data_IF_649743688563
#
_entry.id   IF_649743688563
#
_cell.length_a   1.000
_cell.length_b   1.000
_cell.length_c   1.000
_cell.angle_alpha   90.00
_cell.angle_beta   90.00
_cell.angle_gamma   90.00
#
_symmetry.space_group_name_H-M   'P 1'
#
loop_
_entity.id
_entity.type
_entity.pdbx_description
1 polymer ?
#
# COMPACT_ATOMS: atom_id res chain seq x y z
N UNK A 1 -23.92 27.62 35.01
CA UNK A 1 -23.10 26.37 35.49
C UNK A 1 -23.27 25.44 34.81
N UNK A 2 -22.49 25.35 33.67
CA UNK A 2 -21.71 23.90 33.16
C UNK A 2 -21.01 23.66 32.85
N UNK A 3 -20.01 22.85 33.32
CA UNK A 3 -18.78 22.52 32.94
C UNK A 3 -18.32 22.29 31.85
N UNK A 4 -17.24 22.75 31.19
CA UNK A 4 -16.88 22.11 29.99
C UNK A 4 -15.69 21.87 30.63
N UNK A 5 -15.58 20.47 30.63
CA UNK A 5 -14.83 18.89 30.81
C UNK A 5 -13.89 19.41 29.85
N UNK A 6 -12.29 19.61 30.42
CA UNK A 6 -11.04 19.46 29.47
C UNK A 6 -11.06 17.94 29.31
N UNK A 7 -11.31 17.72 28.00
CA UNK A 7 -10.99 16.60 27.29
C UNK A 7 -9.19 16.28 27.00
N UNK A 8 -8.52 15.63 27.85
CA UNK A 8 -7.58 15.29 27.58
C UNK A 8 -7.28 14.81 26.20
N UNK A 9 -5.88 15.83 26.17
CA UNK A 9 -4.55 15.57 25.62
C UNK A 9 -3.70 14.52 25.86
N UNK A 10 -4.37 13.32 25.25
CA UNK A 10 -3.27 11.95 25.59
C UNK A 10 -1.99 12.63 24.49
N UNK A 11 -0.97 12.73 25.02
CA UNK A 11 0.69 12.54 24.36
C UNK A 11 0.61 11.42 23.32
N UNK A 12 0.34 11.65 22.30
CA UNK A 12 0.79 10.89 21.07
C UNK A 12 2.36 10.69 21.46
N UNK A 13 3.06 9.75 21.70
CA UNK A 13 4.15 9.55 22.03
C UNK A 13 4.61 9.08 20.44
N UNK A 14 6.00 10.00 20.16
CA UNK A 14 7.03 9.41 18.89
C UNK A 14 5.83 9.76 17.51
N UNK A 15 5.94 11.03 17.21
CA UNK A 15 5.47 11.35 16.00
C UNK A 15 6.23 11.04 14.60
N UNK A 16 5.90 9.52 14.29
CA UNK A 16 6.52 9.57 13.32
C UNK A 16 6.56 10.59 12.66
N UNK A 17 7.89 10.75 11.83
CA UNK A 17 7.98 12.09 11.08
C UNK A 17 7.13 11.79 9.84
N UNK A 18 6.02 13.12 9.81
CA UNK A 18 5.54 13.12 8.76
C UNK A 18 6.15 12.97 7.50
N UNK A 19 5.57 11.72 6.91
CA UNK A 19 5.84 11.81 5.77
C UNK A 19 6.85 12.85 5.08
N UNK A 20 8.61 12.42 5.17
CA UNK A 20 9.20 13.40 4.35
C UNK A 20 9.01 12.97 3.10
N UNK A 21 8.21 13.69 2.15
CA UNK A 21 8.08 13.67 0.99
C UNK A 21 9.85 13.62 0.60
N UNK A 22 10.04 12.99 0.13
CA UNK A 22 11.70 12.96 -0.67
C UNK A 22 11.30 13.85 -1.86
N UNK A 23 11.91 14.77 -1.72
CA UNK A 23 11.50 16.21 -2.83
C UNK A 23 12.48 15.53 -3.51
N UNK A 24 12.12 14.44 -4.14
CA UNK A 24 12.42 14.01 -5.51
C UNK A 24 12.17 15.28 -6.44
N UNK A 25 13.05 15.99 -7.02
CA UNK A 25 12.63 17.14 -7.92
C UNK A 25 11.90 16.80 -8.82
N UNK A 26 10.87 17.72 -9.26
CA UNK A 26 9.77 18.12 -9.80
C UNK A 26 8.32 17.03 -10.13
N UNK A 27 7.25 17.33 -10.05
CA UNK A 27 6.40 17.68 -11.20
C UNK A 27 7.12 17.09 -12.88
N UNK A 28 7.83 16.08 -12.16
CA UNK A 28 7.92 15.49 -13.51
C UNK A 28 6.43 15.01 -13.82
N UNK A 29 5.96 15.31 -15.07
CA UNK A 29 4.79 15.51 -15.72
C UNK A 29 4.79 13.50 -15.98
N UNK A 30 4.69 13.03 -15.10
CA UNK A 30 4.14 11.57 -15.61
C UNK A 30 2.25 10.97 -16.05
N UNK A 31 2.41 10.10 -16.52
CA UNK A 31 0.72 9.52 -16.11
C UNK A 31 0.95 8.03 -15.90
N UNK A 32 -0.42 8.49 -15.37
CA UNK A 32 -1.06 6.22 -14.93
C UNK A 32 -1.74 6.12 -16.38
N UNK A 33 -1.61 5.12 -16.59
CA UNK A 33 -1.91 4.01 -17.76
C UNK A 33 -3.23 3.08 -17.04
N UNK A 34 -4.36 3.03 -18.00
CA UNK A 34 -4.94 1.93 -17.76
C UNK A 34 -5.81 1.19 -19.03
N UNK A 35 -6.64 -0.18 -18.98
CA UNK A 35 -7.79 -0.09 -19.62
C UNK A 35 -8.72 0.58 -19.46
N UNK A 36 -9.87 0.32 -19.92
CA UNK A 36 -11.07 0.94 -19.39
C UNK A 36 -11.95 0.53 -18.08
N UNK A 37 -11.64 -0.89 -18.15
CA UNK A 37 -11.61 -2.05 -16.85
C UNK A 37 -11.21 -1.83 -15.88
N UNK A 38 -9.50 -1.88 -15.82
CA UNK A 38 -8.89 -2.30 -14.81
C UNK A 38 -7.55 -1.67 -14.92
N UNK A 39 -6.60 -1.03 -13.77
CA UNK A 39 -5.73 -0.99 -13.49
C UNK A 39 -4.73 -2.70 -13.56
N UNK A 40 -3.30 -1.95 -14.13
CA UNK A 40 -1.93 -2.93 -13.95
C UNK A 40 -1.51 -2.88 -12.96
N UNK A 41 -1.88 -3.02 -11.92
CA UNK A 41 -1.27 -3.09 -10.57
C UNK A 41 -0.85 -3.92 -9.82
N UNK A 42 -0.69 -5.10 -10.54
CA UNK A 42 0.10 -6.30 -10.73
C UNK A 42 1.40 -6.34 -11.44
N UNK A 43 1.17 -5.37 -12.78
CA UNK A 43 2.49 -5.64 -13.05
C UNK A 43 3.86 -4.64 -12.42
N UNK A 44 3.58 -3.80 -11.98
CA UNK A 44 3.84 -3.04 -11.12
C UNK A 44 5.21 -4.06 -10.38
N UNK A 45 4.70 -4.64 -9.71
CA UNK A 45 5.74 -5.75 -8.71
C UNK A 45 6.75 -6.72 -9.94
N UNK A 46 6.55 -6.38 -11.01
CA UNK A 46 7.41 -7.60 -11.79
C UNK A 46 8.46 -6.42 -12.40
N UNK A 47 8.37 -4.84 -12.18
CA UNK A 47 9.46 -3.95 -12.85
C UNK A 47 10.97 -4.09 -12.22
N UNK A 48 11.57 -3.96 -12.72
CA UNK A 48 12.82 -3.83 -12.20
C UNK A 48 12.98 -2.55 -11.80
N UNK A 49 12.52 -1.64 -11.75
CA UNK A 49 12.43 -0.25 -11.07
C UNK A 49 11.91 -0.43 -9.43
N UNK A 50 10.76 -1.56 -9.54
CA UNK A 50 9.74 -1.27 -8.41
C UNK A 50 11.41 -2.19 -7.38
N UNK A 51 11.62 -3.21 -7.69
CA UNK A 51 12.60 -4.01 -7.12
C UNK A 51 13.50 -3.34 -6.25
N UNK A 52 14.80 -2.23 -7.58
CA UNK A 52 15.87 -1.53 -7.00
C UNK A 52 15.01 -0.41 -6.04
N UNK A 53 13.56 0.17 -6.22
CA UNK A 53 13.32 1.24 -5.05
C UNK A 53 12.89 0.76 -3.86
N UNK A 54 12.85 -1.00 -3.68
CA UNK A 54 13.13 -1.42 -2.86
C UNK A 54 13.83 -1.88 -1.82
N UNK A 55 14.71 -2.55 -2.16
CA UNK A 55 16.16 -2.65 -2.05
C UNK A 55 16.78 -1.25 -1.33
N UNK A 56 16.44 0.00 -2.32
CA UNK A 56 17.50 1.05 -2.15
C UNK A 56 16.63 1.35 -0.49
N UNK A 57 15.63 1.40 -0.18
CA UNK A 57 15.02 2.10 0.98
C UNK A 57 15.14 1.05 2.19
N UNK A 58 15.34 -0.60 2.01
CA UNK A 58 16.00 -1.54 2.71
C UNK A 58 17.41 -0.94 3.13
N UNK A 59 17.82 -0.56 2.08
CA UNK A 59 19.46 -0.09 2.62
C UNK A 59 19.98 1.40 3.31
N UNK A 60 18.85 2.30 3.16
CA UNK A 60 19.03 3.35 3.77
C UNK A 60 18.09 2.78 5.00
N UNK A 61 17.59 1.86 4.90
CA UNK A 61 16.68 1.66 6.78
C UNK A 61 17.96 1.77 7.80
N UNK A 62 17.55 2.08 9.18
CA UNK A 62 18.09 1.58 10.35
C UNK A 62 18.14 0.60 10.68
N UNK A 63 16.78 -0.53 10.07
CA UNK A 63 16.76 -1.62 11.13
C UNK A 63 16.63 -2.52 10.49
N UNK A 64 17.20 -3.71 10.80
CA UNK A 64 18.34 -4.87 10.39
C UNK A 64 17.33 -5.99 11.19
N UNK A 65 17.94 -7.02 10.31
CA UNK A 65 17.44 -8.70 11.00
C UNK A 65 18.49 -8.85 12.24
N UNK A 66 17.54 -9.62 13.42
CA UNK A 66 18.24 -9.90 14.76
C UNK A 66 19.21 -10.75 14.41
N UNK A 67 20.27 -10.56 14.92
CA UNK A 67 21.67 -11.46 14.79
C UNK A 67 21.65 -12.08 16.13
N UNK A 68 21.01 -12.11 17.08
CA UNK A 68 20.90 -14.00 17.94
C UNK A 68 19.81 -14.80 18.23
N UNK A 69 20.55 -15.58 17.96
CA UNK A 69 19.87 -17.13 18.63
C UNK A 69 18.54 -17.60 17.84
N UNK A 70 17.54 -16.54 17.44
CA UNK A 70 16.44 -16.88 16.48
C UNK A 70 16.73 -16.06 15.05
N UNK A 71 17.94 -16.52 14.10
CA UNK A 71 18.30 -16.37 12.83
C UNK A 71 16.87 -15.84 12.10
N UNK A 72 16.86 -14.58 11.87
CA UNK A 72 16.25 -14.37 10.38
C UNK A 72 14.85 -14.25 10.87
N UNK A 73 14.04 -14.38 12.02
CA UNK A 73 12.99 -13.57 11.94
C UNK A 73 12.41 -11.88 12.07
N UNK A 74 12.10 -11.78 11.38
CA UNK A 74 11.77 -10.30 10.99
C UNK A 74 10.58 -9.80 12.28
N UNK A 75 11.32 -8.49 12.73
CA UNK A 75 10.11 -7.95 13.96
C UNK A 75 9.01 -7.35 13.21
N UNK A 76 7.85 -7.06 14.41
CA UNK A 76 6.50 -6.61 13.51
C UNK A 76 6.36 -4.80 13.09
N UNK A 77 7.94 -4.21 13.89
CA UNK A 77 8.93 -3.23 12.93
C UNK A 77 9.18 -3.45 11.12
N UNK A 78 10.17 -4.01 11.42
CA UNK A 78 10.36 -4.41 9.80
C UNK A 78 9.72 -4.59 9.32
N UNK A 79 8.64 -5.83 9.30
CA UNK A 79 7.20 -6.51 8.66
C UNK A 79 6.18 -4.83 8.36
N UNK A 80 6.14 -4.26 9.22
CA UNK A 80 5.35 -3.25 8.82
C UNK A 80 6.26 -1.80 7.81
N UNK A 81 7.65 -1.64 8.25
CA UNK A 81 8.21 -0.58 7.33
C UNK A 81 8.41 -1.68 5.68
N UNK A 82 8.62 -3.06 5.96
CA UNK A 82 8.72 -3.66 4.30
C UNK A 82 7.41 -3.68 3.64
N UNK A 83 6.23 -3.81 4.37
CA UNK A 83 5.10 -3.34 3.78
C UNK A 83 5.11 -1.73 2.83
N UNK A 84 5.09 -1.19 3.73
CA UNK A 84 5.26 0.68 3.36
C UNK A 84 5.97 0.65 2.04
N UNK A 85 7.49 0.22 2.18
CA UNK A 85 8.13 0.32 1.01
C UNK A 85 7.91 -0.62 -0.36
N UNK A 86 7.44 -1.87 -0.28
CA UNK A 86 6.75 -2.58 -1.27
C UNK A 86 5.34 -1.55 -1.87
N UNK A 87 4.85 -1.11 -1.23
CA UNK A 87 3.44 -0.21 -1.11
C UNK A 87 4.16 0.85 -2.42
N UNK A 88 5.07 1.64 -1.85
CA UNK A 88 5.52 2.83 -2.08
C UNK A 88 6.33 2.76 -3.56
N UNK A 89 6.89 1.80 -3.45
CA UNK A 89 7.46 1.25 -5.00
C UNK A 89 6.94 1.00 -5.81
N UNK A 90 5.67 0.39 -5.60
CA UNK A 90 4.55 -0.46 -6.59
C UNK A 90 3.84 0.73 -7.15
N UNK A 91 2.93 2.03 -6.36
CA UNK A 91 2.32 3.05 -6.31
C UNK A 91 3.44 3.85 -7.52
N UNK A 92 4.61 3.82 -6.80
CA UNK A 92 5.42 4.90 -7.67
C UNK A 92 5.76 4.65 -9.07
N UNK A 93 6.26 3.29 -9.42
CA UNK A 93 6.03 2.66 -10.87
C UNK A 93 4.81 2.70 -11.10
N UNK A 94 4.02 2.38 -11.08
CA UNK A 94 2.92 2.95 -11.82
C UNK A 94 2.93 3.97 -12.40
N UNK A 95 3.13 5.37 -12.53
CA UNK A 95 4.10 6.54 -13.16
C UNK A 95 5.11 6.22 -14.32
N UNK A 96 4.37 6.18 -15.45
CA UNK A 96 5.44 6.48 -16.55
C UNK A 96 5.21 7.96 -17.21
N UNK A 97 6.78 7.93 -17.81
CA UNK A 97 7.20 9.10 -18.51
C UNK A 97 7.01 8.86 -20.51
N UNK A 98 6.75 7.44 -20.98
CA UNK A 98 7.00 7.18 -22.08
C UNK A 98 5.87 6.52 -22.20
N UNK A 99 5.51 5.97 -23.75
CA UNK A 99 4.88 5.42 -24.35
C UNK A 99 5.28 3.65 -24.27
N UNK A 100 6.68 3.72 -24.52
CA UNK A 100 7.05 2.19 -24.04
C UNK A 100 7.40 1.49 -22.78
N UNK A 101 7.32 2.65 -21.25
CA UNK A 101 6.79 2.27 -20.41
C UNK A 101 5.51 1.98 -20.23
N UNK A 102 4.51 3.03 -20.60
CA UNK A 102 3.05 2.50 -20.54
C UNK A 102 2.47 1.30 -21.03
N UNK A 103 3.00 0.73 -22.55
CA UNK A 103 2.87 -0.48 -23.11
C UNK A 103 3.53 -1.18 -22.22
N UNK A 104 4.58 -1.35 -21.56
CA UNK A 104 5.24 -2.54 -21.26
C UNK A 104 4.10 -2.57 -19.63
N UNK A 105 3.70 -1.85 -18.84
CA UNK A 105 2.76 -2.16 -17.43
C UNK A 105 1.89 -2.82 -18.03
N UNK A 106 1.02 -2.63 -19.56
CA UNK A 106 -0.10 -3.06 -19.65
C UNK A 106 0.34 -4.38 -20.08
N UNK A 107 1.71 -5.09 -20.74
CA UNK A 107 1.95 -6.17 -21.57
C UNK A 107 2.74 -7.45 -20.38
N UNK A 108 2.87 -6.61 -19.00
CA UNK A 108 3.32 -7.33 -18.50
C UNK A 108 2.44 -7.70 -16.98
N UNK A 109 0.90 -7.31 -17.11
CA UNK A 109 0.03 -7.27 -16.57
C UNK A 109 -1.10 -8.20 -16.98
N UNK A 110 -1.23 -9.46 -15.74
CA UNK A 110 -2.38 -10.56 -16.32
C UNK A 110 -3.78 -10.13 -15.71
N UNK A 111 -4.18 -8.88 -15.23
CA UNK A 111 -5.25 -8.09 -15.19
C UNK A 111 -5.65 -7.22 -16.49
N UNK A 112 -4.98 -6.80 -17.01
CA UNK A 112 -4.92 -6.36 -18.38
C UNK A 112 -5.25 -7.81 -19.22
N UNK A 113 -4.06 -8.56 -18.98
CA UNK A 113 -4.21 -9.92 -19.99
C UNK A 113 -5.47 -10.41 -20.16
N UNK A 114 -5.94 -10.65 -18.83
CA UNK A 114 -7.64 -11.39 -18.29
C UNK A 114 -8.49 -10.46 -19.29
N UNK A 115 -8.40 -9.24 -18.73
CA UNK A 115 -9.42 -8.03 -19.47
C UNK A 115 -9.69 -8.03 -21.30
N UNK A 116 -8.42 -8.28 -21.61
CA UNK A 116 -8.33 -8.04 -23.24
C UNK A 116 -9.18 -9.65 -23.52
N UNK A 117 -8.80 -10.69 -23.28
CA UNK A 117 -8.94 -11.89 -23.38
C UNK A 117 -10.68 -12.18 -22.73
N UNK A 118 -11.07 -11.58 -21.68
CA UNK A 118 -12.31 -11.30 -21.68
C UNK A 118 -13.16 -10.70 -22.74
N UNK A 119 -12.87 -9.37 -22.59
CA UNK A 119 -13.44 -8.81 -24.08
C UNK A 119 -13.59 -9.72 -25.11
N UNK A 120 -12.77 -10.32 -25.48
CA UNK A 120 -13.02 -10.99 -27.22
C UNK A 120 -13.61 -12.09 -27.12
N UNK A 121 -13.64 -12.79 -25.65
CA UNK A 121 -15.15 -13.93 -25.52
C UNK A 121 -16.41 -13.82 -25.26
N UNK A 122 -16.59 -12.19 -24.96
CA UNK A 122 -17.89 -11.75 -24.51
C UNK A 122 -18.16 -10.79 -25.95
N UNK A 123 -17.52 -10.43 -26.59
CA UNK A 123 -18.15 -10.02 -27.34
C UNK A 123 -19.35 -10.77 -28.50
N UNK A 124 -20.84 -10.35 -28.44
CA UNK A 124 -21.90 -11.10 -29.01
C UNK A 124 -22.52 -10.51 -30.27
N UNK A 125 -22.42 -11.14 -31.28
CA UNK A 125 -22.89 -11.38 -32.72
C UNK A 125 -22.04 -10.47 -33.42
N UNK A 126 -22.51 -9.10 -33.32
CA UNK A 126 -21.64 -7.84 -34.51
C UNK A 126 -20.97 -7.00 -33.34
N UNK A 127 -20.96 -7.33 -31.97
CA UNK A 127 -20.35 -6.46 -30.98
C UNK A 127 -18.69 -6.00 -31.39
N UNK A 128 -18.16 -4.77 -31.90
CA UNK A 128 -17.06 -4.28 -31.86
C UNK A 128 -15.60 -4.43 -30.89
N UNK A 129 -14.73 -4.77 -30.38
CA UNK A 129 -13.67 -4.81 -29.70
C UNK A 129 -13.60 -3.22 -29.10
N UNK A 130 -14.27 -2.99 -28.00
CA UNK A 130 -14.29 -1.92 -27.51
C UNK A 130 -13.63 -1.35 -25.90
N UNK A 131 -12.22 -1.74 -25.67
CA UNK A 131 -11.60 -1.64 -24.49
C UNK A 131 -10.97 -0.55 -25.01
N UNK A 132 -10.87 0.34 -24.04
CA UNK A 132 -9.92 1.72 -24.05
C UNK A 132 -8.86 1.73 -23.32
N UNK A 133 -7.63 2.57 -23.86
CA UNK A 133 -7.07 2.82 -22.78
C UNK A 133 -6.96 4.32 -22.34
N UNK A 134 -7.27 4.11 -20.97
CA UNK A 134 -7.03 5.54 -20.46
C UNK A 134 -6.05 6.07 -19.87
N UNK A 135 -5.32 6.98 -20.46
CA UNK A 135 -4.32 8.32 -19.85
C UNK A 135 -4.49 9.26 -18.69
N UNK A 136 -4.35 9.16 -18.03
CA UNK A 136 -4.37 9.94 -16.64
C UNK A 136 -3.03 10.93 -15.99
N UNK A 137 -3.34 12.00 -15.86
CA UNK A 137 -2.73 12.89 -15.27
C UNK A 137 -1.51 12.10 -13.94
N UNK A 138 -0.82 12.10 -13.74
CA UNK A 138 -0.11 11.20 -11.97
C UNK A 138 -0.34 12.43 -11.37
N UNK A 139 -1.48 12.06 -10.52
CA UNK A 139 -1.49 12.71 -8.89
C UNK A 139 -0.70 12.52 -8.03
N UNK A 140 0.64 13.57 -7.46
CA UNK A 140 1.05 12.93 -6.24
C UNK A 140 0.35 13.54 -4.53
N UNK A 141 -1.30 13.48 -4.91
CA UNK A 141 -1.40 13.84 -3.84
C UNK A 141 -2.12 12.78 -3.23
N UNK A 142 -2.55 12.16 -4.16
CA UNK A 142 -2.79 10.61 -4.30
C UNK A 142 -2.14 9.96 -3.60
N UNK A 143 -2.40 9.24 -2.37
CA UNK A 143 -2.01 8.13 -1.35
C UNK A 143 -2.40 6.91 -1.62
N UNK A 144 -1.52 6.19 -2.49
CA UNK A 144 -2.36 4.69 -2.36
C UNK A 144 -3.00 3.92 -0.84
N UNK A 145 -2.49 4.12 0.08
CA UNK A 145 -2.72 3.30 1.48
C UNK A 145 -3.64 4.00 2.19
N UNK A 146 -4.18 5.23 1.26
CA UNK A 146 -5.46 5.91 2.21
C UNK A 146 -6.69 5.53 0.69
N UNK A 147 -6.30 5.01 0.54
CA UNK A 147 -7.32 4.53 -0.60
C UNK A 147 -8.34 3.41 -0.16
N UNK A 148 -9.51 3.34 -0.78
CA UNK A 148 -11.22 3.11 0.46
C UNK A 148 -12.18 2.89 -0.88
N UNK A 149 -12.93 1.53 -0.60
CA UNK A 149 -13.78 1.07 -1.52
C UNK A 149 -14.82 1.23 -0.73
N UNK A 150 -16.27 1.73 -1.70
CA UNK A 150 -17.38 2.36 -1.24
C UNK A 150 -17.96 1.07 -2.01
N UNK A 151 -19.28 0.39 -1.10
CA UNK A 151 -20.10 -0.60 -1.92
C UNK A 151 -21.41 0.07 -2.03
N UNK A 152 -21.95 0.22 -2.92
CA UNK A 152 -23.56 0.64 -3.58
C UNK A 152 -24.26 -0.22 -3.77
N UNK A 153 -25.33 -0.55 -3.08
CA UNK A 153 -26.55 -1.82 -3.61
C UNK A 153 -27.60 -1.30 -3.53
N UNK A 154 -28.80 -1.28 -4.95
CA UNK A 154 -29.54 -0.97 -5.10
C UNK A 154 -30.02 0.77 -5.14
N UNK A 155 -28.67 1.54 -5.49
CA UNK A 155 -28.20 2.79 -5.39
C UNK A 155 -28.21 3.48 -3.91
N UNK A 156 -27.80 2.35 -2.53
CA UNK A 156 -27.35 2.98 -1.07
C UNK A 156 -25.98 2.43 -1.32
N UNK A 157 -25.17 3.45 -0.57
CA UNK A 157 -23.98 2.82 0.47
C UNK A 157 -24.16 1.91 1.29
N UNK A 158 -23.62 0.75 1.17
CA UNK A 158 -23.59 -0.19 2.23
C UNK A 158 -22.43 -0.63 3.05
N UNK A 159 -21.54 -0.36 2.44
CA UNK A 159 -20.14 -0.75 3.12
C UNK A 159 -18.87 0.28 2.37
N UNK A 160 -18.07 0.61 3.25
CA UNK A 160 -16.85 0.75 3.54
C UNK A 160 -15.76 0.20 3.89
N UNK A 161 -14.80 -0.19 3.24
CA UNK A 161 -13.30 -0.63 3.34
C UNK A 161 -12.19 0.08 3.41
N UNK A 162 -10.99 0.01 3.91
CA UNK A 162 -9.65 -0.12 3.37
C UNK A 162 -9.53 -0.80 2.21
N UNK A 163 -8.74 -0.34 1.25
CA UNK A 163 -8.51 -1.16 0.28
C UNK A 163 -7.32 -1.67 0.34
N UNK A 164 -6.47 -1.33 0.72
CA UNK A 164 -5.37 -2.14 0.79
C UNK A 164 -5.46 -2.73 2.57
N UNK A 165 -6.10 -4.04 2.59
CA UNK A 165 -6.45 -4.73 3.54
C UNK A 165 -4.99 -5.51 4.65
N UNK A 166 -3.88 -5.29 3.73
CA UNK A 166 -2.54 -5.62 4.87
C UNK A 166 -1.87 -4.10 5.31
N UNK A 167 -2.28 -3.35 5.23
CA UNK A 167 -2.15 -1.85 5.12
C UNK A 167 -3.02 -1.71 6.84
N UNK A 168 -1.52 -1.28 7.80
CA UNK A 168 -2.26 -0.07 8.95
C UNK A 168 -1.83 1.19 9.28
N UNK A 169 -2.56 1.85 9.57
CA UNK A 169 -2.03 3.40 10.31
C UNK A 169 -2.93 3.56 10.62
N UNK A 170 -2.08 3.99 12.33
CA UNK A 170 -3.08 5.02 13.36
C UNK A 170 -3.86 5.75 13.06
N UNK A 171 -3.45 6.55 11.82
CA UNK A 171 -3.91 8.03 11.54
C UNK A 171 -5.43 7.67 11.14
N UNK A 172 -5.27 6.28 10.63
CA UNK A 172 -6.73 6.30 9.65
C UNK A 172 -7.54 5.83 10.61
N UNK A 173 -7.54 5.04 11.93
CA UNK A 173 -7.83 4.27 13.23
C UNK A 173 -8.83 5.64 13.84
N UNK A 174 -7.53 6.67 13.91
CA UNK A 174 -8.02 7.93 14.47
C UNK A 174 -8.73 9.36 14.01
N UNK A 175 -9.03 8.82 12.74
CA UNK A 175 -9.83 9.74 11.83
C UNK A 175 -10.78 8.64 11.26
N UNK A 176 -11.07 8.00 11.57
CA UNK A 176 -12.17 7.24 10.67
C UNK A 176 -13.12 7.78 10.06
N UNK A 177 -14.45 8.23 11.44
CA UNK A 177 -15.06 9.27 11.24
C UNK A 177 -15.71 10.10 9.73
N UNK A 178 -14.24 10.73 10.45
CA UNK A 178 -14.19 12.21 9.47
C UNK A 178 -13.73 11.49 8.04
N UNK A 179 -13.03 10.71 7.75
CA UNK A 179 -13.03 9.98 6.33
C UNK A 179 -14.04 9.59 6.42
N UNK A 180 -14.83 8.51 6.87
CA UNK A 180 -16.30 7.92 6.07
C UNK A 180 -17.30 9.33 5.81
N UNK A 181 -17.17 10.54 6.45
CA UNK A 181 -18.20 11.86 6.17
C UNK A 181 -17.44 12.34 4.93
N UNK A 182 -16.20 12.20 4.35
CA UNK A 182 -15.90 13.04 3.33
C UNK A 182 -16.32 12.22 2.20
N UNK A 183 -16.11 11.10 2.22
CA UNK A 183 -16.37 9.79 0.85
C UNK A 183 -17.83 9.87 0.80
N UNK A 184 -18.38 9.49 2.08
CA UNK A 184 -20.08 9.58 1.86
C UNK A 184 -20.23 10.68 1.27
N UNK A 185 -19.99 12.27 1.25
CA UNK A 185 -20.31 13.28 1.00
C UNK A 185 -19.89 13.64 -0.20
N UNK A 186 -18.49 13.18 -0.59
CA UNK A 186 -18.16 13.34 -2.23
C UNK A 186 -19.18 12.24 -3.00
N UNK A 187 -19.44 11.38 -2.85
CA UNK A 187 -20.27 10.27 -3.11
C UNK A 187 -21.81 10.62 -3.30
N UNK A 188 -22.02 11.48 -2.47
CA UNK A 188 -23.69 11.95 -2.60
C UNK A 188 -23.62 12.81 -3.42
N UNK A 189 -22.54 13.92 -3.71
CA UNK A 189 -22.80 14.66 -4.59
C UNK A 189 -22.24 14.46 -6.33
N UNK A 190 -21.58 13.17 -6.00
CA UNK A 190 -21.64 12.78 -7.84
C UNK A 190 -22.14 11.46 -8.16
N UNK A 191 -22.94 10.88 -7.56
CA UNK A 191 -23.81 9.77 -7.43
C UNK A 191 -24.84 9.14 -8.42
N UNK A 192 -25.40 10.88 -8.77
CA UNK A 192 -26.52 10.95 -10.23
C UNK A 192 -25.59 11.30 -11.29
N UNK A 193 -24.12 11.39 -11.18
CA UNK A 193 -23.45 11.33 -12.52
C UNK A 193 -23.35 9.83 -13.33
N UNK A 194 -23.77 9.17 -12.46
CA UNK A 194 -23.13 7.27 -12.83
C UNK A 194 -24.98 7.07 -13.47
N UNK A 195 -24.58 6.18 -14.25
CA UNK A 195 -25.49 5.95 -15.04
C UNK A 195 -27.07 5.27 -13.86
N UNK A 196 -28.24 5.95 -13.97
CA UNK A 196 -29.19 5.43 -13.60
C UNK A 196 -29.67 4.09 -13.34
N UNK A 197 -29.39 3.03 -14.67
CA UNK A 197 -29.26 1.46 -14.49
C UNK A 197 -28.54 1.13 -13.95
N UNK A 198 -27.56 1.89 -13.29
CA UNK A 198 -25.88 1.20 -12.37
C UNK A 198 -26.48 1.20 -11.00
N UNK A 199 -27.39 0.37 -10.26
CA UNK A 199 -27.64 0.60 -8.94
C UNK A 199 -26.52 -0.44 -8.49
N UNK A 200 -25.84 -0.83 -8.61
CA UNK A 200 -24.84 -2.10 -8.36
C UNK A 200 -23.85 -1.85 -8.31
N UNK A 201 -22.43 -1.49 -7.97
CA UNK A 201 -21.21 -0.79 -8.18
C UNK A 201 -20.37 -0.62 -7.02
N UNK A 202 -19.17 -0.76 -6.98
CA UNK A 202 -17.86 -0.15 -6.12
C UNK A 202 -17.41 0.87 -6.91
N UNK A 203 -16.88 2.15 -5.62
CA UNK A 203 -16.56 2.93 -5.86
C UNK A 203 -15.07 3.51 -4.72
N UNK A 204 -14.03 3.19 -5.50
CA UNK A 204 -12.79 3.43 -4.99
C UNK A 204 -12.30 4.85 -5.17
N UNK A 205 -12.31 5.80 -3.78
CA UNK A 205 -11.82 6.73 -3.15
C UNK A 205 -10.34 7.03 -2.88
N UNK A 206 -9.89 8.10 -2.86
CA UNK A 206 -8.53 8.44 -2.24
C UNK A 206 -8.85 9.60 -0.95
N UNK A 207 -8.07 9.82 0.03
CA UNK A 207 -8.36 10.74 0.97
C UNK A 207 -7.20 11.24 1.43
N UNK A 208 -6.33 11.85 0.95
CA UNK A 208 -5.21 12.48 1.52
C UNK A 208 -5.05 12.50 3.37
N UNK A 209 -4.01 12.62 3.53
CA UNK A 209 -3.50 12.07 5.04
C UNK A 209 -3.77 13.47 5.75
N UNK A 210 -3.65 14.68 5.33
CA UNK A 210 -4.34 16.21 5.88
C UNK A 210 -6.15 16.21 5.50
N UNK A 211 -6.52 15.22 5.51
CA UNK A 211 -8.13 15.11 4.83
C UNK A 211 -8.40 16.19 4.10
N UNK A 212 -7.36 16.98 3.42
CA UNK A 212 -8.14 18.15 3.21
C UNK A 212 -8.49 18.09 1.50
N UNK A 213 -8.40 17.05 0.89
CA UNK A 213 -8.58 16.34 -0.74
C UNK A 213 -9.22 14.94 -0.78
N UNK A 214 -10.48 14.40 -1.61
CA UNK A 214 -10.74 13.43 -1.27
C UNK A 214 -10.87 13.39 -3.28
N UNK A 215 -10.14 12.13 -3.60
CA UNK A 215 -10.24 11.98 -4.79
C UNK A 215 -11.13 10.52 -5.47
N UNK A 216 -12.17 10.70 -6.56
CA UNK A 216 -12.52 9.57 -6.94
C UNK A 216 -11.33 8.92 -7.85
N UNK A 217 -11.20 7.44 -7.54
CA UNK A 217 -9.98 6.69 -8.53
C UNK A 217 -10.87 5.53 -9.43
N UNK A 218 -11.65 5.05 -9.22
CA UNK A 218 -12.56 3.91 -9.95
C UNK A 218 -14.11 3.74 -9.58
N UNK A 219 -14.53 3.95 -10.61
CA UNK A 219 -15.85 3.25 -10.79
C UNK A 219 -16.05 1.76 -10.88
N UNK A 220 -15.94 0.70 -10.44
CA UNK A 220 -15.94 -0.36 -10.89
C UNK A 220 -17.56 -1.01 -10.72
N UNK A 221 -18.20 -1.74 -12.35
CA UNK A 221 -19.67 -2.13 -12.14
C UNK A 221 -20.05 -3.84 -11.41
N UNK A 222 -19.02 -3.99 -10.29
CA UNK A 222 -18.89 -5.17 -10.03
C UNK A 222 -19.08 -4.97 -8.51
N UNK A 223 -20.12 -5.67 -8.06
CA UNK A 223 -20.00 -6.56 -6.55
C UNK A 223 -19.05 -7.05 -6.05
N UNK A 224 -18.84 -7.61 -5.20
CA UNK A 224 -18.26 -8.83 -4.09
C UNK A 224 -18.74 -9.85 -5.10
N UNK A 225 -18.27 -11.18 -4.82
CA UNK A 225 -16.66 -11.06 -4.85
C UNK A 225 -15.81 -11.15 -6.09
N UNK A 226 -16.43 -10.28 -7.02
CA UNK A 226 -15.64 -9.92 -7.97
C UNK A 226 -14.67 -8.83 -8.06
N UNK A 227 -15.35 -7.95 -7.61
CA UNK A 227 -14.60 -6.87 -7.07
C UNK A 227 -13.91 -7.01 -5.35
N UNK A 228 -13.01 -6.79 -5.37
CA UNK A 228 -12.35 -7.66 -3.64
C UNK A 228 -13.13 -6.82 -2.96
N UNK A 229 -13.43 -7.71 -1.85
CA UNK A 229 -14.44 -7.15 -0.48
C UNK A 229 -13.63 -6.84 0.31
N UNK A 230 -12.08 -6.45 -0.17
CA UNK A 230 -11.26 -5.85 1.61
C UNK A 230 -11.33 -6.80 3.03
N UNK A 231 -11.64 -5.72 3.93
CA UNK A 231 -11.76 -6.30 5.05
C UNK A 231 -13.07 -7.45 5.41
N UNK A 232 -14.00 -7.29 3.96
CA UNK A 232 -15.20 -8.28 4.55
C UNK A 232 -15.14 -9.60 4.10
N UNK A 233 -15.22 -10.54 4.29
CA UNK A 233 -15.27 -12.03 4.20
C UNK A 233 -16.31 -12.59 3.74
N UNK A 234 -16.17 -12.29 2.12
CA UNK A 234 -17.47 -12.89 1.50
C UNK A 234 -17.82 -13.95 1.60
N UNK A 235 -16.87 -15.14 2.10
CA UNK A 235 -17.45 -16.36 2.26
C UNK A 235 -18.19 -16.43 3.80
N UNK A 236 -18.18 -16.00 4.96
CA UNK A 236 -19.51 -15.74 5.67
C UNK A 236 -20.47 -14.75 5.29
N UNK A 237 -21.91 -15.30 5.62
CA UNK A 237 -23.16 -14.92 5.42
C UNK A 237 -23.50 -13.58 5.91
N UNK A 238 -22.57 -13.78 7.27
CA UNK A 238 -23.03 -11.75 8.13
C UNK A 238 -22.24 -10.64 6.99
N UNK A 239 -20.84 -10.73 6.20
CA UNK A 239 -20.46 -9.87 5.91
C UNK A 239 -20.98 -9.52 4.64
N UNK A 240 -21.39 -10.97 4.05
CA UNK A 240 -22.33 -10.55 2.66
C UNK A 240 -23.48 -9.86 2.96
N UNK A 241 -24.46 -10.37 3.72
CA UNK A 241 -25.54 -9.42 4.47
C UNK A 241 -25.00 -7.98 4.21
N UNK A 242 -24.36 -7.85 4.98
CA UNK A 242 -23.34 -6.25 4.92
C UNK A 242 -23.91 -5.31 3.91
N UNK A 243 -22.72 -6.21 3.44
CA UNK A 243 -22.44 -5.87 1.48
C UNK A 243 -23.84 -5.58 1.03
N UNK A 244 -25.02 -6.35 1.06
CA UNK A 244 -25.87 -6.12 0.37
C UNK A 244 -26.95 -5.63 1.26
N UNK A 245 -27.20 -5.66 2.38
CA UNK A 245 -28.28 -5.28 2.73
C UNK A 245 -28.39 -4.28 3.85
N UNK A 246 -26.85 -4.53 4.47
CA UNK A 246 -26.69 -4.19 5.93
C UNK A 246 -26.83 -2.80 6.43
N UNK A 247 -26.65 -2.14 7.39
CA UNK A 247 -26.68 -0.65 7.71
C UNK A 247 -25.14 -0.67 7.53
N UNK A 248 -25.09 1.06 7.29
CA UNK A 248 -23.94 1.45 6.61
C UNK A 248 -22.70 0.78 7.56
N UNK A 249 -21.79 0.02 6.82
CA UNK A 249 -20.49 -0.55 8.03
C UNK A 249 -19.59 0.21 7.35
N UNK A 250 -18.26 0.62 8.38
CA UNK A 250 -16.69 0.99 7.39
C UNK A 250 -16.31 0.08 8.32
N UNK A 251 -15.16 -0.53 7.64
CA UNK A 251 -13.94 -1.50 7.91
C UNK A 251 -12.38 -0.95 8.11
N UNK A 252 -11.46 -0.67 8.82
CA UNK A 252 -10.16 -0.23 8.32
C UNK A 252 -9.22 -1.51 9.18
N UNK A 253 -8.00 -1.48 8.64
CA UNK A 253 -7.46 -2.57 9.85
C UNK A 253 -6.88 -1.95 11.26
N UNK A 254 -7.25 -2.39 12.32
CA UNK A 254 -6.95 -1.59 13.41
C UNK A 254 -5.53 -1.71 14.43
N UNK A 255 -4.82 -2.90 14.00
CA UNK A 255 -3.39 -3.53 14.75
C UNK A 255 -2.78 -3.78 13.40
N UNK A 256 -1.00 -3.31 13.34
CA UNK A 256 -0.68 -3.87 12.53
C UNK A 256 -0.22 -5.68 12.12
N UNK A 257 0.10 -5.95 10.90
CA UNK A 257 0.24 -7.34 10.61
C UNK A 257 1.59 -7.60 11.59
N UNK A 258 1.60 -8.94 12.01
CA UNK A 258 2.76 -9.36 13.07
C UNK A 258 3.75 -10.01 12.14
N UNK A 259 3.55 -10.36 10.96
CA UNK A 259 4.03 -11.53 10.11
C UNK A 259 3.59 -10.89 8.53
N UNK A 260 4.52 -11.30 7.28
CA UNK A 260 3.83 -10.92 5.97
C UNK A 260 3.28 -12.21 5.37
N UNK A 261 2.58 -12.77 6.03
CA UNK A 261 1.69 -14.34 6.05
C UNK A 261 0.82 -14.03 6.99
N UNK A 262 -0.48 -14.22 6.48
CA UNK A 262 -1.58 -14.26 6.90
C UNK A 262 -2.81 -15.58 6.76
N UNK A 263 -3.10 -16.13 7.93
CA UNK A 263 -3.84 -17.54 7.52
C UNK A 263 -5.18 -16.58 7.30
N UNK A 264 -5.66 -17.01 6.52
CA UNK A 264 -7.25 -16.11 5.92
C UNK A 264 -8.11 -17.61 5.92
N UNK A 265 -9.36 -17.78 6.98
CA UNK A 265 -10.20 -18.98 7.23
C UNK A 265 -10.31 -18.97 5.81
N UNK A 266 -10.28 -20.10 5.23
CA UNK A 266 -11.60 -20.86 4.00
C UNK A 266 -11.24 -20.29 2.85
N UNK A 267 -9.75 -19.48 2.85
CA UNK A 267 -9.00 -18.93 1.64
C UNK A 267 -7.56 -19.76 1.81
N UNK A 268 -6.50 -20.02 2.64
CA UNK A 268 -5.45 -20.11 3.22
C UNK A 268 -4.24 -19.12 3.17
N UNK A 269 -3.54 -19.32 2.88
CA UNK A 269 -2.36 -18.12 3.44
C UNK A 269 -2.14 -17.51 2.17
N UNK A 270 -2.23 -15.81 2.80
CA UNK A 270 -2.14 -14.95 1.74
C UNK A 270 -0.78 -14.30 2.47
N UNK A 271 0.34 -13.90 1.90
CA UNK A 271 1.75 -13.79 1.76
C UNK A 271 1.60 -12.57 0.45
N UNK A 272 2.98 -11.86 0.60
CA UNK A 272 3.64 -11.36 -0.43
C UNK A 272 4.39 -12.31 -1.29
N UNK A 273 4.47 -12.03 -2.61
CA UNK A 273 5.09 -12.67 -3.32
C UNK A 273 6.32 -13.10 -2.68
N UNK A 274 6.19 -14.57 -2.80
CA UNK A 274 7.24 -15.42 -2.51
C UNK A 274 9.08 -14.56 -2.44
N UNK A 275 9.19 -14.80 -4.07
CA UNK A 275 10.25 -14.27 -4.44
C UNK A 275 10.95 -12.75 -4.30
N UNK A 276 9.63 -11.75 -3.91
CA UNK A 276 9.99 -10.77 -3.27
C UNK A 276 10.48 -10.52 -1.84
N UNK A 277 9.07 -11.56 -1.20
CA UNK A 277 10.11 -11.71 0.47
C UNK A 277 11.81 -12.44 0.47
N UNK A 278 11.69 -13.11 -0.61
CA UNK A 278 13.39 -13.54 -0.43
C UNK A 278 14.23 -13.17 -0.71
N UNK A 279 14.00 -11.86 -1.25
CA UNK A 279 14.62 -10.89 -2.05
C UNK A 279 14.73 -9.52 -0.78
N UNK A 280 13.88 -9.13 -0.48
CA UNK A 280 13.65 -8.25 0.82
C UNK A 280 15.06 -9.00 1.66
N UNK A 281 14.23 -10.32 2.36
CA UNK A 281 15.16 -10.91 3.74
C UNK A 281 16.55 -11.03 3.37
N UNK A 282 17.35 -11.45 1.75
CA UNK A 282 18.78 -10.97 1.43
C UNK A 282 18.97 -9.89 1.67
N UNK A 283 18.56 -8.70 1.20
CA UNK A 283 19.13 -7.24 1.49
C UNK A 283 19.31 -7.32 2.77
N UNK A 284 18.20 -7.49 3.85
CA UNK A 284 18.02 -6.94 5.29
C UNK A 284 19.23 -7.91 5.62
N UNK A 285 19.41 -9.39 5.05
CA UNK A 285 21.09 -10.09 5.54
C UNK A 285 21.91 -9.37 5.48
N UNK A 286 22.02 -8.72 4.43
CA UNK A 286 23.27 -8.18 3.62
C UNK A 286 23.93 -7.17 4.21
N UNK A 287 22.89 -6.17 5.02
CA UNK A 287 22.57 -4.97 5.83
C UNK A 287 23.35 -5.31 6.79
N UNK A 288 22.69 -6.59 7.68
CA UNK A 288 23.28 -7.03 8.91
C UNK A 288 24.72 -7.43 9.04
N UNK A 289 25.38 -7.99 8.02
CA UNK A 289 26.56 -8.75 8.26
C UNK A 289 27.39 -7.24 7.46
N UNK A 290 26.87 -6.41 7.05
CA UNK A 290 27.98 -5.32 6.80
C UNK A 290 28.16 -4.32 8.52
N UNK A 291 26.68 -4.03 9.28
CA UNK A 291 26.65 -3.96 9.86
C UNK A 291 27.90 -4.47 11.11
N UNK A 292 27.71 -5.59 11.32
CA UNK A 292 28.02 -6.73 12.29
C UNK A 292 30.09 -6.38 11.51
N UNK A 293 30.62 -6.41 11.00
CA UNK A 293 31.66 -6.34 9.81
C UNK A 293 32.21 -4.63 10.30
N UNK A 294 31.47 -3.70 10.47
CA UNK A 294 31.85 -2.53 10.81
C UNK A 294 31.58 -1.90 11.87
N UNK A 295 31.00 -2.89 12.90
CA UNK A 295 30.91 -3.12 14.84
C UNK A 295 33.09 -3.63 15.13
N UNK A 296 32.34 -4.60 14.32
CA UNK A 296 34.24 -5.68 14.61
C UNK A 296 35.52 -5.23 14.29
N UNK A 297 35.66 -4.27 13.26
CA UNK A 297 36.45 -3.67 12.66
C UNK A 297 36.84 -2.24 13.85
N UNK A 298 35.57 -1.79 13.92
CA UNK A 298 35.82 -0.59 14.80
C UNK A 298 36.31 -0.99 16.39
N UNK A 299 35.83 -2.36 17.03
CA UNK A 299 36.14 -2.93 18.56
C UNK A 299 37.85 -3.00 18.27
N UNK A 300 38.29 -3.72 16.69
CA UNK A 300 39.86 -4.37 16.69
C UNK A 300 40.47 -3.01 16.49
N UNK A 301 39.77 -1.88 16.12
CA UNK A 301 41.00 -0.47 15.91
C UNK A 301 40.82 0.14 17.60
N UNK A 302 40.23 0.08 18.05
CA UNK A 302 39.85 0.27 20.03
C UNK A 302 40.80 -0.26 20.39
N UNK A 303 41.18 -1.48 20.22
CA UNK A 303 41.77 -2.75 21.33
C UNK A 303 43.64 -2.79 20.86
N UNK A 304 44.15 -1.76 19.86
CA UNK A 304 45.38 -1.74 19.42
C UNK A 304 45.70 -0.55 20.33
N UNK A 305 46.45 -1.00 21.56
CA UNK A 305 47.52 0.03 22.26
C UNK A 305 48.49 0.40 21.81
N UNK A 306 48.25 2.21 22.35
CA UNK A 306 49.09 3.20 22.09
C UNK A 306 50.80 2.60 22.28
N UNK A 307 51.64 2.14 20.72
CA UNK A 307 52.63 1.62 20.67
C UNK A 307 53.69 3.35 20.81
N UNK A 308 53.23 4.34 21.02
CA UNK A 308 54.15 4.89 21.30
C UNK A 308 54.84 5.42 22.37
N UNK A 309 54.49 4.95 23.24
CA UNK A 309 55.38 5.12 24.73
C UNK A 309 56.89 3.73 25.11
N UNK A 310 57.86 4.20 24.39
CA UNK A 310 58.83 3.24 24.53
C UNK A 310 59.57 4.91 25.09
N UNK A 311 59.23 4.91 26.08
CA UNK A 311 60.23 5.76 27.38
C UNK A 311 61.45 5.43 27.51
N UNK A 312 62.78 6.09 27.00
CA UNK A 312 63.65 6.08 26.86
C UNK A 312 64.29 5.65 27.99
N UNK A 313 64.49 4.33 28.73
CA UNK A 313 65.48 3.89 29.68
C UNK A 313 66.49 4.12 29.44
N UNK A 314 67.84 5.27 29.98
CA UNK A 314 69.23 5.52 29.26
C UNK A 314 69.55 4.36 30.88
N UNK A 315 70.51 3.32 30.96
CA UNK A 315 71.10 3.19 31.85
C UNK A 315 72.16 3.58 32.11
N UNK A 316 72.61 3.93 32.85
CA UNK A 316 73.87 4.42 33.90
C UNK A 316 74.26 3.41 35.58
#
# INVERSE_FOLDING_TARGET
MAHLSQATRASLGHSHPLRRRHPTDSDSGGVFIKLSTRSPKDASLNLTKTHEHIKSNIRASSLVLGGGGEEGKASKEIVKEDLRFVNEAASSSLCVTTGAEALRLLLESDRAHSDITANQLYLEGDENFNLQIAVREWCSDVDSDWEFRLFVVDGKSTALTIYNDFYYDARIVANKEAIQAQILSLWEKVRHSIDKKTKNYCIDFAVTPSLEKTFIIEVNNFLAPIAGSGLFKYNKMEDRKLLEEGPFSFRVRTAPLVALEEEIEGVGIRTLHPPLVAMMKAERLAMARKKQKQEHKATVATCQPDASSSSSCSVM
#
